data_IF_153320902979
#
_entry.id   IF_153320902979
#
_cell.length_a   1.000
_cell.length_b   1.000
_cell.length_c   1.000
_cell.angle_alpha   90.00
_cell.angle_beta   90.00
_cell.angle_gamma   90.00
#
_symmetry.space_group_name_H-M   'P 1'
#
loop_
_entity.id
_entity.type
_entity.pdbx_description
1 polymer ?
#
# COMPACT_ATOMS: atom_id res chain seq x y z
N UNK A 1 -2.40 12.69 13.23
CA UNK A 1 -2.89 12.16 12.56
C UNK A 1 -4.03 12.80 12.39
N UNK A 2 -3.73 12.77 10.50
CA UNK A 2 -5.18 13.80 10.25
C UNK A 2 -4.50 14.37 8.91
N UNK A 3 -5.41 15.25 7.70
CA UNK A 3 -5.26 16.05 6.76
C UNK A 3 -5.25 17.52 7.31
N UNK A 4 -4.84 18.11 6.59
CA UNK A 4 -4.48 19.48 6.56
C UNK A 4 -5.71 20.17 6.00
N UNK A 5 -6.26 21.28 5.77
CA UNK A 5 -7.26 21.96 5.66
C UNK A 5 -7.12 22.19 4.16
N UNK A 6 -6.39 22.82 4.00
CA UNK A 6 -5.64 22.88 2.39
C UNK A 6 -5.63 21.86 1.32
N UNK A 7 -5.25 20.32 2.00
CA UNK A 7 -4.85 19.48 1.68
C UNK A 7 -6.34 18.74 0.79
N UNK A 8 -7.39 19.14 2.07
CA UNK A 8 -8.77 18.08 1.88
C UNK A 8 -9.70 19.40 0.63
N UNK A 9 -9.12 20.46 1.02
CA UNK A 9 -10.16 21.35 0.25
C UNK A 9 -11.75 21.67 0.79
N UNK A 10 -12.39 21.39 -0.06
CA UNK A 10 -14.22 22.38 -0.02
C UNK A 10 -14.49 20.59 0.85
N UNK A 11 -15.36 21.06 1.49
CA UNK A 11 -16.86 20.31 2.23
C UNK A 11 -17.39 20.18 1.31
N UNK A 12 -18.02 18.95 0.47
CA UNK A 12 -18.93 18.52 0.00
C UNK A 12 -20.27 18.50 0.10
N UNK A 13 -20.36 18.31 1.36
CA UNK A 13 -21.72 18.45 2.26
C UNK A 13 -22.38 19.36 1.87
N UNK A 14 -21.95 20.19 2.56
CA UNK A 14 -22.17 21.77 3.59
C UNK A 14 -21.84 22.81 2.56
N UNK A 15 -20.91 22.66 1.87
CA UNK A 15 -20.13 23.17 0.82
C UNK A 15 -19.12 24.40 1.29
N UNK A 16 -18.56 25.13 0.79
CA UNK A 16 -17.38 25.86 1.64
C UNK A 16 -15.92 25.45 2.04
N UNK A 17 -15.08 25.93 2.75
CA UNK A 17 -13.63 25.08 3.18
C UNK A 17 -14.19 24.44 4.47
N UNK A 18 -13.55 23.15 4.29
CA UNK A 18 -13.91 22.07 5.67
C UNK A 18 -13.63 22.71 6.28
N UNK A 19 -14.17 22.29 7.78
CA UNK A 19 -13.91 22.86 9.16
C UNK A 19 -12.65 21.53 9.91
N UNK A 20 -12.25 22.28 10.78
CA UNK A 20 -11.26 22.09 11.44
C UNK A 20 -11.87 20.71 12.31
N UNK A 21 -11.86 19.89 12.45
CA UNK A 21 -11.74 18.68 13.46
C UNK A 21 -13.34 17.99 12.61
N UNK A 22 -13.31 17.71 11.24
CA UNK A 22 -14.07 17.19 10.17
C UNK A 22 -13.85 15.62 10.19
N UNK A 23 -14.36 14.57 10.22
CA UNK A 23 -14.53 12.84 10.55
C UNK A 23 -14.01 12.67 9.26
N UNK A 24 -13.47 13.00 7.50
CA UNK A 24 -13.31 12.97 6.28
C UNK A 24 -13.49 11.67 6.44
N UNK A 25 -12.22 11.02 6.79
CA UNK A 25 -12.60 9.45 7.34
C UNK A 25 -13.38 8.76 6.98
N UNK A 26 -14.45 8.65 7.90
CA UNK A 26 -15.78 8.44 7.65
C UNK A 26 -16.78 8.51 6.62
N UNK A 27 -16.63 10.11 6.11
CA UNK A 27 -17.55 10.51 5.37
C UNK A 27 -16.95 9.61 3.53
N UNK A 28 -15.75 9.92 3.70
CA UNK A 28 -14.98 9.03 2.83
C UNK A 28 -15.42 7.53 2.72
N UNK A 29 -15.09 6.76 3.89
CA UNK A 29 -16.06 5.46 3.86
C UNK A 29 -17.01 5.19 3.99
N UNK A 30 -18.15 5.74 3.97
CA UNK A 30 -19.20 6.04 4.08
C UNK A 30 -19.79 6.57 2.68
N UNK A 31 -19.01 7.12 1.67
CA UNK A 31 -19.37 7.43 0.74
C UNK A 31 -18.92 6.60 -0.76
N UNK A 32 -18.32 5.91 -0.17
CA UNK A 32 -17.72 4.22 -0.94
C UNK A 32 -18.61 3.24 -0.95
N UNK A 33 -18.75 2.96 0.87
CA UNK A 33 -19.47 1.52 1.02
C UNK A 33 -20.76 1.87 0.24
N UNK A 34 -21.61 2.58 0.61
CA UNK A 34 -23.04 3.05 0.71
C UNK A 34 -23.36 2.60 -0.85
N UNK A 35 -23.15 3.18 -1.41
CA UNK A 35 -22.82 3.01 -2.94
C UNK A 35 -22.32 0.97 -3.56
N UNK A 36 -21.50 1.13 -2.72
CA UNK A 36 -20.77 -0.73 -3.08
C UNK A 36 -22.30 -1.55 -2.74
N UNK A 37 -22.65 -1.23 -1.58
CA UNK A 37 -23.80 -2.54 -1.15
C UNK A 37 -25.49 -2.41 -2.36
N UNK A 38 -25.29 -0.97 -2.58
CA UNK A 38 -26.18 -1.09 -3.86
C UNK A 38 -25.85 -1.75 -5.52
N UNK A 39 -24.22 -1.88 -5.52
CA UNK A 39 -23.86 -2.11 -6.88
C UNK A 39 -24.29 -3.89 -6.41
N UNK A 40 -23.46 -4.65 -5.63
CA UNK A 40 -24.19 -5.57 -4.90
C UNK A 40 -25.41 -6.38 -5.14
N UNK A 41 -25.89 -5.47 -4.59
CA UNK A 41 -27.57 -5.67 -5.03
C UNK A 41 -28.53 -5.86 -6.32
N UNK A 42 -27.52 -4.73 -6.67
CA UNK A 42 -27.72 -4.71 -8.68
C UNK A 42 -27.31 -5.42 -9.46
N UNK A 43 -25.97 -6.07 -9.68
CA UNK A 43 -25.20 -7.03 -10.04
C UNK A 43 -25.69 -7.99 -10.32
N UNK A 44 -26.18 -8.97 -9.37
CA UNK A 44 -27.05 -10.03 -9.05
C UNK A 44 -28.02 -10.29 -10.75
N UNK A 45 -28.88 -9.30 -10.91
CA UNK A 45 -29.55 -9.47 -11.61
C UNK A 45 -29.47 -9.48 -13.53
N UNK A 46 -27.98 -9.28 -13.37
CA UNK A 46 -27.15 -9.44 -14.81
C UNK A 46 -26.65 -10.52 -15.19
N UNK A 47 -26.40 -11.70 -14.17
CA UNK A 47 -25.77 -12.72 -14.38
C UNK A 47 -25.77 -13.62 -15.10
N UNK A 48 -26.24 -13.43 -16.90
CA UNK A 48 -26.46 -14.58 -17.64
C UNK A 48 -26.08 -13.91 -18.88
N UNK A 49 -25.68 -12.72 -18.91
CA UNK A 49 -25.30 -11.99 -20.65
C UNK A 49 -23.96 -12.21 -21.07
N UNK A 50 -23.30 -13.29 -21.44
CA UNK A 50 -21.94 -14.03 -21.82
C UNK A 50 -21.67 -12.95 -22.97
N UNK A 51 -20.98 -11.64 -22.94
CA UNK A 51 -20.80 -10.51 -23.92
C UNK A 51 -19.76 -9.45 -23.23
N UNK A 52 -18.81 -10.01 -24.08
CA UNK A 52 -17.83 -8.98 -24.11
C UNK A 52 -16.93 -8.77 -22.88
N UNK A 53 -15.64 -9.65 -22.48
CA UNK A 53 -14.21 -9.22 -21.96
C UNK A 53 -14.64 -9.36 -20.53
N UNK A 54 -13.70 -10.84 -20.10
CA UNK A 54 -13.81 -11.35 -18.69
C UNK A 54 -12.88 -10.49 -18.10
N UNK A 55 -13.03 -9.50 -17.23
CA UNK A 55 -12.32 -7.80 -16.45
C UNK A 55 -13.56 -7.99 -15.18
N UNK A 56 -13.49 -8.90 -14.09
CA UNK A 56 -14.48 -8.69 -12.50
C UNK A 56 -15.33 -7.47 -12.72
N UNK A 57 -16.31 -7.58 -13.42
CA UNK A 57 -17.20 -6.17 -13.45
C UNK A 57 -18.17 -6.03 -12.64
N UNK A 58 -17.76 -4.90 -12.01
CA UNK A 58 -18.63 -4.31 -10.30
C UNK A 58 -17.78 -4.28 -9.23
N UNK A 59 -17.83 -5.17 -8.12
CA UNK A 59 -17.87 -4.62 -6.51
C UNK A 59 -16.57 -5.49 -6.59
N UNK A 60 -16.55 -6.57 -7.15
CA UNK A 60 -15.16 -7.64 -6.97
C UNK A 60 -14.01 -7.04 -7.24
N UNK A 61 -14.16 -6.34 -8.32
CA UNK A 61 -12.57 -5.58 -8.68
C UNK A 61 -12.42 -4.25 -7.66
N UNK A 62 -13.47 -4.00 -7.42
CA UNK A 62 -13.23 -2.60 -6.35
C UNK A 62 -12.54 -3.47 -4.92
N UNK A 63 -13.26 -5.01 -4.58
CA UNK A 63 -12.54 -5.13 -3.53
C UNK A 63 -11.07 -5.66 -3.32
N UNK A 64 -11.01 -6.40 -4.87
CA UNK A 64 -9.88 -6.87 -5.17
C UNK A 64 -8.52 -5.55 -5.26
N UNK A 65 -8.52 -4.59 -5.44
CA UNK A 65 -8.01 -3.20 -5.82
C UNK A 65 -8.07 -2.75 -4.30
N UNK A 66 -8.86 -2.29 -3.34
CA UNK A 66 -8.54 -2.03 -1.79
C UNK A 66 -7.97 -2.67 -0.95
N UNK A 67 -8.19 -4.32 -1.49
CA UNK A 67 -7.38 -5.50 -0.72
C UNK A 67 -6.07 -5.71 -1.08
N UNK A 68 -5.60 -4.96 -1.87
CA UNK A 68 -4.30 -4.94 -2.87
C UNK A 68 -3.57 -6.46 -3.05
N UNK A 69 -4.61 -7.14 -3.66
CA UNK A 69 -4.41 -8.47 -4.32
C UNK A 69 -3.81 -8.61 -5.82
N UNK A 70 -3.67 -9.72 -5.84
CA UNK A 70 -2.84 -9.97 -6.75
C UNK A 70 -3.90 -10.20 -7.74
N UNK A 71 -3.76 -9.29 -8.97
CA UNK A 71 -4.98 -9.47 -9.92
C UNK A 71 -5.26 -10.77 -10.81
N UNK A 72 -6.35 -10.95 -11.16
CA UNK A 72 -6.47 -12.64 -12.07
C UNK A 72 -5.87 -11.74 -13.51
N UNK A 73 -5.66 -12.30 -14.23
CA UNK A 73 -4.73 -12.22 -15.81
C UNK A 73 -3.74 -10.62 -15.47
N UNK A 74 -2.96 -10.88 -14.50
CA UNK A 74 -1.79 -10.50 -14.76
C UNK A 74 -1.05 -9.74 -15.50
N UNK A 75 -1.56 -8.68 -15.98
CA UNK A 75 -0.26 -7.75 -17.06
C UNK A 75 1.00 -7.37 -16.36
N UNK A 76 1.74 -7.80 -17.24
CA UNK A 76 3.09 -8.01 -17.74
C UNK A 76 3.66 -5.98 -17.17
N UNK A 77 4.28 -5.63 -17.00
CA UNK A 77 4.68 -3.91 -16.75
C UNK A 77 6.15 -4.35 -17.28
N UNK A 78 6.75 -3.18 -17.68
CA UNK A 78 7.88 -3.00 -18.39
C UNK A 78 8.80 -2.51 -16.67
N UNK A 79 9.81 -2.87 -16.45
CA UNK A 79 10.28 -2.57 -15.12
C UNK A 79 11.49 -1.13 -15.52
N UNK A 80 12.07 -1.31 -16.80
CA UNK A 80 12.88 -0.19 -17.31
C UNK A 80 12.52 0.51 -18.62
N UNK A 81 12.98 1.37 -18.94
CA UNK A 81 12.95 2.49 -20.05
C UNK A 81 13.41 1.43 -20.88
N UNK A 82 13.49 1.51 -22.28
CA UNK A 82 14.24 1.48 -23.48
C UNK A 82 13.54 0.90 -24.34
N UNK A 83 14.22 0.05 -25.56
CA UNK A 83 13.44 -0.69 -26.98
C UNK A 83 13.02 -1.95 -26.83
N UNK A 84 12.17 -2.19 -27.39
CA UNK A 84 11.95 -4.04 -27.04
C UNK A 84 12.17 -4.58 -28.21
N UNK A 85 12.61 -5.82 -27.58
CA UNK A 85 12.89 -6.38 -28.50
C UNK A 85 12.41 -7.96 -28.51
N UNK A 86 11.84 -8.96 -29.27
CA UNK A 86 10.56 -9.80 -28.83
C UNK A 86 11.36 -11.32 -29.69
N UNK A 87 11.41 -12.17 -29.17
CA UNK A 87 12.43 -13.03 -29.66
C UNK A 87 11.40 -14.33 -29.11
N UNK A 88 11.18 -15.43 -30.44
CA UNK A 88 10.27 -16.79 -30.51
C UNK A 88 11.28 -17.70 -29.98
N UNK A 89 10.87 -18.64 -28.66
CA UNK A 89 11.69 -19.86 -28.55
C UNK A 89 10.74 -21.15 -28.37
N UNK A 90 10.32 -21.41 -29.56
CA UNK A 90 9.32 -22.56 -29.51
C UNK A 90 8.12 -22.26 -28.64
N UNK A 91 7.48 -22.50 -27.91
CA UNK A 91 6.20 -21.90 -27.06
C UNK A 91 6.33 -20.77 -25.90
N UNK A 92 7.34 -20.60 -26.08
CA UNK A 92 7.61 -18.98 -24.89
C UNK A 92 8.14 -18.09 -26.00
N UNK A 93 8.03 -17.18 -25.76
CA UNK A 93 8.00 -15.54 -25.74
C UNK A 93 9.09 -15.09 -25.20
N UNK A 94 10.24 -14.21 -25.36
CA UNK A 94 11.17 -13.64 -24.71
C UNK A 94 11.27 -12.59 -24.88
N UNK A 95 10.78 -11.58 -23.94
CA UNK A 95 10.64 -10.15 -24.33
C UNK A 95 12.13 -9.59 -23.31
N UNK A 96 12.52 -8.70 -24.34
CA UNK A 96 13.60 -7.87 -23.99
C UNK A 96 13.37 -6.42 -24.12
N UNK A 97 13.90 -5.73 -22.65
CA UNK A 97 14.17 -4.50 -23.13
C UNK A 97 15.05 -3.85 -22.95
N UNK A 98 15.70 -3.31 -23.42
CA UNK A 98 17.34 -2.78 -23.53
C UNK A 98 17.36 -1.02 -23.70
N UNK A 99 17.96 -0.54 -22.73
CA UNK A 99 18.63 0.61 -22.28
C UNK A 99 19.82 1.02 -22.35
N UNK A 100 20.86 1.60 -23.95
CA UNK A 100 21.85 1.62 -24.10
C UNK A 100 22.42 3.69 -23.61
N UNK A 101 22.59 3.55 -22.64
CA UNK A 101 23.26 5.07 -22.22
C UNK A 101 24.63 5.22 -22.24
N UNK A 102 25.04 6.16 -22.83
CA UNK A 102 26.49 6.41 -23.16
C UNK A 102 27.20 7.72 -22.52
N UNK A 103 27.91 6.75 -21.82
CA UNK A 103 28.52 7.92 -20.43
C UNK A 103 30.02 8.30 -21.28
N UNK A 104 30.08 9.27 -21.06
CA UNK A 104 31.53 9.99 -21.64
C UNK A 104 32.28 11.03 -20.50
N UNK A 105 33.45 10.96 -20.52
CA UNK A 105 34.21 11.85 -19.72
C UNK A 105 35.57 12.24 -20.57
N UNK A 106 35.08 13.83 -20.27
CA UNK A 106 36.36 14.31 -21.17
C UNK A 106 37.53 14.76 -20.26
N UNK A 107 38.78 14.44 -20.61
CA UNK A 107 40.43 14.71 -19.80
C UNK A 107 41.07 15.63 -20.61
N UNK A 108 41.48 16.68 -19.85
CA UNK A 108 42.36 17.71 -20.82
C UNK A 108 43.33 17.25 -20.71
N UNK A 109 44.79 17.09 -21.57
CA UNK A 109 45.90 17.18 -21.26
C UNK A 109 46.98 18.20 -21.44
N UNK A 110 47.90 18.81 -20.87
CA UNK A 110 48.42 20.00 -21.27
C UNK A 110 49.26 19.69 -21.99
N UNK A 111 50.01 20.82 -22.58
CA UNK A 111 51.09 21.04 -23.08
C UNK A 111 52.49 20.28 -22.36
N UNK A 112 53.40 19.56 -22.51
CA UNK A 112 53.89 18.74 -21.56
C UNK A 112 53.83 17.53 -21.23
N UNK A 113 52.66 16.77 -21.30
CA UNK A 113 52.70 15.23 -20.79
C UNK A 113 52.62 14.34 -22.16
N UNK A 114 53.26 13.72 -22.22
CA UNK A 114 52.99 12.47 -23.08
C UNK A 114 52.20 11.92 -22.93
N UNK A 115 51.38 11.30 -24.13
CA UNK A 115 50.34 10.59 -24.22
C UNK A 115 50.72 8.95 -24.42
N UNK A 116 50.09 7.86 -23.37
CA UNK A 116 50.45 6.55 -23.50
C UNK A 116 49.63 5.67 -23.96
N UNK A 117 48.24 6.08 -23.97
CA UNK A 117 46.93 5.38 -24.45
C UNK A 117 47.24 5.60 -26.12
N UNK A 118 47.14 5.06 -27.05
CA UNK A 118 46.75 5.11 -28.20
C UNK A 118 45.17 5.70 -28.49
N UNK A 119 44.64 6.18 -29.81
CA UNK A 119 43.11 6.34 -29.93
C UNK A 119 42.59 5.04 -30.45
N UNK A 120 41.49 5.43 -29.61
CA UNK A 120 40.89 3.76 -29.77
C UNK A 120 40.85 2.64 -29.08
N UNK A 121 41.94 2.66 -27.71
CA UNK A 121 41.96 1.86 -26.85
C UNK A 121 41.30 1.58 -26.03
N UNK A 122 40.98 0.51 -25.09
CA UNK A 122 40.28 0.43 -23.86
C UNK A 122 41.14 0.43 -22.76
N UNK A 123 40.46 1.76 -21.88
CA UNK A 123 41.30 1.95 -20.71
C UNK A 123 40.06 1.31 -19.16
N UNK A 124 40.75 1.13 -18.63
CA UNK A 124 40.58 1.04 -17.18
C UNK A 124 40.05 2.71 -16.09
N UNK A 125 39.34 2.85 -15.21
CA UNK A 125 39.51 3.84 -14.58
C UNK A 125 40.96 4.25 -13.97
N UNK A 126 42.22 3.00 -13.71
CA UNK A 126 43.07 3.65 -13.32
C UNK A 126 44.14 3.56 -14.04
N UNK A 127 43.94 3.10 -15.47
CA UNK A 127 44.48 3.58 -16.77
C UNK A 127 45.40 4.65 -16.75
N UNK A 128 46.70 4.74 -16.89
CA UNK A 128 47.69 5.96 -17.51
C UNK A 128 47.62 6.27 -18.67
N UNK A 129 46.81 7.47 -19.07
CA UNK A 129 46.46 7.58 -20.02
C UNK A 129 47.68 8.79 -20.66
N UNK A 130 48.50 9.72 -19.61
CA UNK A 130 49.38 10.47 -19.85
C UNK A 130 50.75 10.70 -18.64
N UNK A 131 51.85 10.65 -19.51
CA UNK A 131 52.94 11.24 -17.93
C UNK A 131 53.90 12.29 -18.29
N UNK A 132 53.84 13.00 -17.56
CA UNK A 132 55.04 14.23 -17.57
C UNK A 132 56.56 13.58 -17.09
N UNK A 133 57.70 14.37 -17.34
CA UNK A 133 58.73 14.27 -17.09
C UNK A 133 59.12 14.11 -15.24
N UNK A 134 58.29 15.22 -14.65
CA UNK A 134 58.36 15.20 -13.11
C UNK A 134 57.28 13.95 -12.83
N UNK A 135 56.75 12.83 -13.30
CA UNK A 135 56.25 11.79 -12.62
C UNK A 135 55.01 11.71 -12.47
N UNK A 136 54.50 13.17 -12.80
CA UNK A 136 53.27 13.27 -12.65
C UNK A 136 52.32 12.39 -13.50
N UNK A 137 51.17 12.02 -13.78
CA UNK A 137 50.42 10.98 -14.11
C UNK A 137 48.76 11.35 -14.33
N UNK A 138 48.44 11.27 -15.60
CA UNK A 138 46.87 11.22 -15.73
C UNK A 138 46.58 9.90 -15.87
N UNK A 139 45.15 9.60 -14.98
CA UNK A 139 44.30 8.24 -15.18
C UNK A 139 43.27 8.45 -16.05
N UNK A 140 42.50 7.61 -16.35
CA UNK A 140 41.60 7.71 -17.62
C UNK A 140 40.15 8.08 -16.54
N UNK A 141 39.96 7.34 -15.54
CA UNK A 141 38.96 8.09 -14.30
C UNK A 141 37.78 7.37 -15.13
N UNK A 142 37.56 6.65 -15.90
CA UNK A 142 36.30 6.04 -16.10
C UNK A 142 36.82 4.90 -17.27
N UNK A 143 36.33 3.48 -16.95
CA UNK A 143 36.52 2.48 -18.49
C UNK A 143 35.96 2.61 -19.82
N UNK A 144 36.22 2.87 -20.68
CA UNK A 144 35.72 2.96 -21.72
C UNK A 144 37.14 2.83 -22.65
N UNK A 145 36.18 3.62 -24.45
CA UNK A 145 37.20 3.56 -25.37
C UNK A 145 37.58 4.82 -25.42
N UNK A 146 38.93 5.09 -25.28
CA UNK A 146 39.61 6.82 -25.55
C UNK A 146 39.73 7.13 -26.84
N UNK A 147 39.58 8.65 -26.85
CA UNK A 147 39.23 9.12 -28.61
C UNK A 147 40.00 10.15 -28.19
N UNK A 148 41.20 10.29 -28.68
CA UNK A 148 42.46 11.70 -28.71
C UNK A 148 42.48 12.85 -29.83
N UNK A 149 41.68 13.93 -29.16
CA UNK A 149 41.51 14.61 -29.95
C UNK A 149 42.87 15.98 -30.37
N UNK A 150 43.95 16.09 -31.07
CA UNK A 150 44.97 17.02 -30.94
C UNK A 150 44.66 18.32 -30.92
N UNK A 151 44.52 19.37 -30.17
CA UNK A 151 44.50 20.77 -30.50
C UNK A 151 46.21 21.47 -30.88
N UNK A 152 45.99 22.72 -31.08
CA UNK A 152 47.12 23.50 -31.32
C UNK A 152 48.34 23.37 -29.74
N UNK A 153 47.53 23.27 -29.14
CA UNK A 153 48.48 23.59 -27.83
C UNK A 153 47.98 22.65 -26.47
N UNK A 154 46.84 21.51 -26.71
CA UNK A 154 46.36 20.59 -25.86
C UNK A 154 45.87 19.30 -26.29
N UNK A 155 46.57 18.27 -26.09
CA UNK A 155 45.37 16.90 -26.33
C UNK A 155 43.73 16.27 -25.45
N UNK A 156 42.68 16.61 -26.40
CA UNK A 156 41.87 16.39 -25.50
C UNK A 156 41.23 14.68 -25.31
N UNK A 157 41.33 14.14 -24.63
CA UNK A 157 41.31 12.85 -24.40
C UNK A 157 40.12 12.60 -23.69
N UNK A 158 38.68 11.67 -24.83
CA UNK A 158 37.36 11.40 -24.29
C UNK A 158 37.02 9.88 -24.21
N UNK A 159 37.13 9.64 -22.96
CA UNK A 159 36.84 8.13 -22.80
C UNK A 159 35.07 8.02 -23.18
N UNK A 160 34.44 7.31 -23.51
CA UNK A 160 33.38 6.36 -23.84
C UNK A 160 33.22 5.24 -23.79
N UNK A 161 31.96 5.34 -22.38
CA UNK A 161 31.69 3.80 -22.09
C UNK A 161 29.90 3.91 -22.79
N UNK A 162 29.36 2.94 -23.20
CA UNK A 162 28.29 2.20 -23.67
C UNK A 162 27.50 1.26 -22.49
N UNK A 163 26.72 1.49 -21.76
CA UNK A 163 26.47 0.86 -20.37
C UNK A 163 24.69 0.61 -21.18
N UNK A 164 24.74 -0.69 -21.51
CA UNK A 164 23.80 -1.36 -21.80
C UNK A 164 22.63 -2.20 -20.35
N UNK A 165 21.72 -1.46 -20.16
CA UNK A 165 21.17 -1.77 -19.13
C UNK A 165 19.64 -2.97 -20.11
N UNK A 166 19.76 -4.07 -19.48
CA UNK A 166 18.63 -4.93 -20.22
C UNK A 166 17.75 -6.02 -19.14
N UNK A 167 16.26 -5.60 -19.35
CA UNK A 167 15.36 -6.11 -18.38
C UNK A 167 14.94 -7.48 -19.29
N UNK A 168 14.81 -8.44 -19.29
CA UNK A 168 14.45 -9.81 -19.74
C UNK A 168 12.98 -10.43 -18.56
N UNK A 169 12.10 -11.31 -19.63
CA UNK A 169 11.02 -11.65 -19.09
C UNK A 169 10.52 -12.63 -19.99
N UNK A 170 9.95 -13.78 -19.50
CA UNK A 170 9.21 -14.53 -20.86
C UNK A 170 7.84 -14.75 -20.20
N UNK A 171 7.25 -14.88 -21.69
CA UNK A 171 5.87 -15.03 -22.12
C UNK A 171 5.16 -16.23 -22.05
N UNK A 172 3.96 -16.57 -22.30
CA UNK A 172 3.53 -17.71 -22.74
C UNK A 172 3.52 -17.40 -24.47
N UNK A 173 3.11 -18.38 -25.06
CA UNK A 173 2.93 -18.47 -26.82
C UNK A 173 1.81 -17.32 -26.66
N UNK A 174 0.51 -17.14 -25.69
CA UNK A 174 -0.86 -17.04 -25.98
C UNK A 174 -0.97 -15.73 -25.52
N UNK A 175 0.24 -15.19 -24.51
CA UNK A 175 -0.27 -14.22 -24.03
C UNK A 175 -0.11 -12.51 -25.40
N UNK A 176 -1.66 -11.94 -24.90
CA UNK A 176 -1.46 -10.52 -25.87
C UNK A 176 -0.87 -9.52 -26.06
N UNK A 177 -0.16 -9.04 -26.72
CA UNK A 177 0.86 -8.36 -26.48
C UNK A 177 0.51 -6.59 -26.97
N UNK A 178 0.73 -6.00 -26.40
CA UNK A 178 0.10 -4.52 -26.15
C UNK A 178 1.90 -3.78 -27.05
N UNK A 179 2.61 -4.68 -27.15
CA UNK A 179 3.89 -3.68 -27.74
C UNK A 179 4.20 -4.36 -29.44
N UNK A 180 4.87 -3.76 -30.06
CA UNK A 180 5.40 -3.99 -31.34
C UNK A 180 7.24 -4.35 -31.18
N UNK A 181 8.05 -4.86 -31.91
CA UNK A 181 9.28 -5.11 -31.99
C UNK A 181 9.42 -3.71 -32.66
N UNK A 182 10.46 -3.41 -31.11
CA UNK A 182 11.60 -2.46 -31.70
C UNK A 182 10.75 -0.80 -30.68
N UNK A 183 9.70 -0.99 -30.51
CA UNK A 183 8.85 0.13 -29.53
C UNK A 183 9.39 0.72 -28.21
N UNK A 184 9.97 1.80 -28.54
CA UNK A 184 10.04 2.50 -27.56
C UNK A 184 9.22 2.33 -26.50
N UNK A 185 9.27 2.03 -24.61
CA UNK A 185 8.77 2.05 -24.01
C UNK A 185 8.80 2.55 -22.40
N UNK A 186 8.19 3.10 -21.76
CA UNK A 186 8.89 3.55 -20.16
C UNK A 186 8.81 2.92 -19.44
N UNK A 187 9.31 2.97 -18.18
CA UNK A 187 9.29 1.72 -16.73
C UNK A 187 7.61 2.09 -16.56
N UNK A 188 7.20 0.63 -16.24
CA UNK A 188 5.94 0.49 -16.08
C UNK A 188 4.46 0.63 -17.12
N UNK A 189 5.11 1.04 -18.48
CA UNK A 189 4.27 0.61 -19.53
C UNK A 189 3.52 -0.93 -19.44
N UNK A 190 2.32 -1.01 -20.06
CA UNK A 190 2.18 -2.18 -20.26
C UNK A 190 2.28 -3.12 -21.08
N UNK A 191 3.08 -4.40 -21.18
CA UNK A 191 3.18 -5.55 -22.29
C UNK A 191 1.77 -6.15 -22.23
N UNK A 192 1.16 -6.58 -21.96
CA UNK A 192 0.96 -7.91 -22.10
C UNK A 192 -1.20 -6.98 -21.77
N UNK A 193 -1.91 -7.84 -22.39
CA UNK A 193 -3.14 -7.53 -22.08
C UNK A 193 -3.41 -7.96 -19.92
N UNK A 194 -4.38 -7.33 -19.86
CA UNK A 194 -4.64 -7.76 -18.24
C UNK A 194 -4.15 -6.96 -17.45
N UNK A 195 -4.85 -6.91 -16.35
CA UNK A 195 -5.04 -5.85 -15.17
C UNK A 195 -3.75 -5.49 -14.52
N UNK A 196 -3.14 -4.40 -14.66
CA UNK A 196 -1.76 -3.99 -13.59
C UNK A 196 -1.72 -4.77 -12.05
N UNK A 197 -0.78 -4.45 -11.67
CA UNK A 197 -0.78 -4.89 -9.94
C UNK A 197 -0.28 -3.42 -9.28
N UNK A 198 -0.79 -3.21 -8.87
CA UNK A 198 -0.42 -2.00 -7.77
C UNK A 198 0.86 -2.22 -6.97
N UNK A 199 0.75 -3.27 -6.75
CA UNK A 199 2.60 -3.64 -6.03
C UNK A 199 3.67 -3.45 -6.70
N UNK A 200 3.59 -3.83 -8.15
CA UNK A 200 4.75 -3.83 -9.36
C UNK A 200 4.63 -2.09 -9.27
N UNK A 201 3.23 -1.37 -9.52
CA UNK A 201 3.29 0.09 -10.26
C UNK A 201 4.06 0.93 -8.93
N UNK A 202 4.13 0.37 -7.46
CA UNK A 202 4.27 1.25 -6.56
C UNK A 202 6.05 0.89 -6.53
N UNK A 203 6.61 -0.89 -6.57
CA UNK A 203 7.83 -0.69 -6.67
C UNK A 203 8.42 -0.22 -8.38
N UNK A 204 7.87 0.19 -9.51
CA UNK A 204 8.23 0.55 -10.46
C UNK A 204 8.82 2.50 -10.80
N UNK A 205 7.09 2.51 -10.77
CA UNK A 205 6.58 3.99 -10.70
C UNK A 205 6.85 4.77 -9.57
N UNK A 206 6.41 4.28 -8.23
CA UNK A 206 6.53 4.75 -7.02
C UNK A 206 5.17 4.91 -6.66
N UNK A 207 5.29 5.83 -5.34
CA UNK A 207 3.72 6.00 -4.50
C UNK A 207 2.59 6.73 -5.63
N UNK A 208 3.15 7.86 -6.06
CA UNK A 208 1.83 8.80 -7.14
C UNK A 208 1.40 7.92 -8.01
N UNK A 209 2.24 7.49 -8.79
CA UNK A 209 1.91 6.10 -10.20
C UNK A 209 1.01 5.61 -9.54
N UNK A 210 1.08 4.73 -8.42
CA UNK A 210 0.35 3.62 -7.52
C UNK A 210 -1.13 4.45 -7.20
N UNK A 211 -1.04 5.57 -6.36
CA UNK A 211 -2.25 6.07 -6.27
C UNK A 211 -3.20 6.60 -7.50
N UNK A 212 -2.36 7.42 -8.33
CA UNK A 212 -3.54 7.74 -9.75
C UNK A 212 -3.82 6.54 -10.72
N UNK A 213 -3.35 5.41 -10.64
CA UNK A 213 -3.70 4.20 -10.89
C UNK A 213 -5.06 3.35 -10.44
N UNK A 214 -4.93 3.37 -8.58
CA UNK A 214 -5.83 2.55 -8.01
C UNK A 214 -7.18 3.47 -8.12
N UNK A 215 -6.62 5.13 -8.21
CA UNK A 215 -7.96 5.80 -7.90
C UNK A 215 -8.43 5.74 -9.23
N UNK A 216 -7.92 5.89 -10.46
CA UNK A 216 -8.45 5.62 -12.21
C UNK A 216 -9.24 4.81 -11.84
N UNK A 217 -8.62 3.23 -11.45
CA UNK A 217 -8.82 2.30 -11.89
C UNK A 217 -10.92 1.83 -10.38
N UNK A 218 -10.96 2.32 -9.66
CA UNK A 218 -11.92 2.33 -8.23
C UNK A 218 -12.72 3.07 -9.36
N UNK A 219 -12.27 4.36 -10.11
CA UNK A 219 -13.24 5.10 -10.18
C UNK A 219 -13.80 4.62 -11.47
N UNK A 220 -13.23 4.32 -12.45
CA UNK A 220 -13.76 3.62 -13.83
C UNK A 220 -14.64 2.38 -13.12
N UNK A 221 -14.63 1.62 -12.23
CA UNK A 221 -15.95 0.94 -11.95
C UNK A 221 -16.98 1.40 -11.47
N UNK A 222 -16.38 2.51 -10.48
CA UNK A 222 -18.41 3.46 -10.12
C UNK A 222 -18.79 3.92 -10.84
N UNK A 223 -18.26 4.43 -11.95
CA UNK A 223 -18.62 5.45 -13.12
C UNK A 223 -19.24 4.53 -14.12
N UNK A 224 -18.79 3.12 -14.30
CA UNK A 224 -19.36 2.37 -15.30
C UNK A 224 -20.73 1.77 -14.49
N UNK A 225 -21.25 1.61 -13.30
CA UNK A 225 -21.98 1.24 -13.03
C UNK A 225 -23.06 2.79 -12.86
N UNK A 226 -22.85 4.12 -13.05
CA UNK A 226 -23.44 4.96 -12.81
C UNK A 226 -23.58 5.87 -11.79
N UNK A 227 -22.15 5.15 -10.82
CA UNK A 227 -22.45 5.84 -9.48
C UNK A 227 -20.85 7.04 -9.29
N UNK A 228 -21.88 8.56 -9.30
CA UNK A 228 -20.18 9.73 -9.04
C UNK A 228 -19.86 9.58 -7.66
N UNK A 229 -18.82 9.63 -7.51
CA UNK A 229 -17.87 9.53 -6.10
C UNK A 229 -16.80 10.44 -6.42
N UNK A 230 -16.79 11.41 -5.64
CA UNK A 230 -15.70 12.54 -5.78
C UNK A 230 -14.30 11.95 -5.42
N UNK A 231 -13.27 11.99 -6.32
CA UNK A 231 -11.82 11.60 -6.11
C UNK A 231 -11.45 11.56 -4.50
N UNK A 232 -11.67 12.87 -3.90
CA UNK A 232 -10.81 12.43 -2.43
C UNK A 232 -11.76 11.43 -1.85
N UNK A 233 -12.31 11.09 -1.79
CA UNK A 233 -12.70 10.25 -0.67
C UNK A 233 -12.02 9.17 -1.24
N UNK A 234 -11.75 8.75 -2.24
CA UNK A 234 -11.02 7.39 -2.61
C UNK A 234 -10.03 7.96 -2.13
N UNK A 235 -8.87 9.11 -2.30
CA UNK A 235 -7.94 9.81 -2.21
C UNK A 235 -7.60 9.40 -0.59
N UNK A 236 -8.44 9.91 0.45
CA UNK A 236 -8.18 9.57 1.44
C UNK A 236 -8.63 7.94 2.28
N UNK A 237 -9.13 7.04 1.20
CA UNK A 237 -8.89 5.94 1.41
C UNK A 237 -7.46 5.36 1.27
N UNK A 238 -7.14 5.53 -0.43
CA UNK A 238 -5.70 4.80 -0.51
C UNK A 238 -4.80 5.78 0.42
N UNK A 239 -4.69 6.67 0.34
CA UNK A 239 -3.69 7.52 2.15
C UNK A 239 -3.24 6.42 3.07
N UNK A 240 -4.68 5.72 3.51
CA UNK A 240 -4.26 4.58 4.66
C UNK A 240 -3.40 3.34 3.91
N UNK A 241 -4.53 3.14 2.64
CA UNK A 241 -3.20 1.76 2.27
C UNK A 241 -1.85 1.93 2.29
N UNK A 242 -1.54 2.92 1.87
CA UNK A 242 0.50 3.36 1.19
C UNK A 242 0.40 4.30 2.32
N UNK A 243 -0.20 4.26 3.67
CA UNK A 243 0.70 4.76 4.79
C UNK A 243 2.04 4.22 5.36
N UNK A 244 2.37 2.90 5.27
CA UNK A 244 3.73 2.07 5.78
C UNK A 244 4.77 1.72 4.99
N UNK A 245 5.91 1.59 5.42
CA UNK A 245 7.12 1.26 5.07
C UNK A 245 7.68 0.38 5.74
N UNK A 246 8.30 -0.58 4.26
CA UNK A 246 8.97 -1.97 5.24
C UNK A 246 10.51 -1.42 5.06
N UNK A 247 10.88 -1.78 6.39
CA UNK A 247 12.74 -1.70 6.48
C UNK A 247 13.09 -2.54 6.07
N UNK A 248 14.64 -2.43 5.03
CA UNK A 248 15.18 -2.87 3.96
C UNK A 248 16.25 -3.03 4.90
N UNK A 249 17.07 -1.89 5.36
CA UNK A 249 18.52 -1.85 6.04
C UNK A 249 18.57 -0.55 7.24
N UNK A 250 18.80 -1.28 7.96
CA UNK A 250 18.85 -0.18 9.40
C UNK A 250 19.76 0.64 9.73
N UNK A 251 20.65 0.80 8.93
CA UNK A 251 21.54 1.95 8.85
C UNK A 251 22.38 1.83 10.93
N UNK A 252 22.06 3.44 10.85
CA UNK A 252 22.14 3.38 12.61
C UNK A 252 21.19 3.14 13.75
N UNK A 253 19.99 3.34 13.29
CA UNK A 253 19.01 3.21 13.68
C UNK A 253 18.56 1.96 14.48
N UNK A 254 17.52 2.26 15.67
CA UNK A 254 17.28 0.74 16.44
C UNK A 254 15.82 0.14 15.43
N UNK A 255 15.99 0.29 14.10
CA UNK A 255 15.30 -0.36 13.23
C UNK A 255 15.54 -1.25 13.15
N UNK A 256 14.46 -2.66 13.00
CA UNK A 256 15.02 -4.09 12.46
C UNK A 256 14.72 -4.18 10.47
N UNK A 257 14.95 -5.30 10.16
CA UNK A 257 15.21 -4.96 8.96
C UNK A 257 13.63 -6.03 8.40
N UNK A 258 12.92 -6.23 7.66
CA UNK A 258 11.41 -6.75 7.28
C UNK A 258 10.69 -5.66 8.61
N UNK A 259 10.91 -4.70 9.45
CA UNK A 259 9.72 -4.36 10.67
C UNK A 259 9.15 -3.15 9.56
N UNK A 260 7.40 -3.24 9.88
CA UNK A 260 6.87 -2.43 9.13
C UNK A 260 6.15 -1.53 9.89
N UNK A 261 6.45 0.13 9.78
CA UNK A 261 6.38 0.89 10.52
C UNK A 261 5.71 1.87 10.02
N UNK A 262 4.99 3.15 10.83
CA UNK A 262 4.20 4.39 9.60
C UNK A 262 5.19 5.16 9.26
N UNK A 263 4.74 5.64 7.80
CA UNK A 263 5.60 6.25 7.02
C UNK A 263 6.58 7.45 7.87
N UNK A 264 5.33 8.53 8.45
CA UNK A 264 5.77 9.73 9.05
C UNK A 264 6.64 9.33 10.29
N UNK A 265 6.51 7.92 11.00
CA UNK A 265 7.75 7.85 12.24
C UNK A 265 8.52 7.40 11.56
N UNK A 266 8.82 7.04 10.39
CA UNK A 266 10.22 6.49 9.93
C UNK A 266 10.88 7.69 9.22
N UNK A 267 10.39 8.79 8.98
CA UNK A 267 10.90 10.08 8.44
C UNK A 267 11.40 10.61 9.64
N UNK A 268 10.59 10.85 10.72
CA UNK A 268 10.93 11.29 11.80
C UNK A 268 12.52 10.96 12.78
N UNK A 269 12.18 9.41 12.86
CA UNK A 269 13.35 8.43 12.88
C UNK A 269 15.10 8.50 12.29
N UNK A 270 14.45 8.77 11.05
CA UNK A 270 15.62 8.87 9.87
C UNK A 270 16.22 10.47 10.04
N UNK A 271 15.71 11.18 9.88
CA UNK A 271 16.02 12.99 10.25
C UNK A 271 16.73 12.78 11.78
N UNK A 272 16.29 12.48 13.31
CA UNK A 272 16.77 12.51 14.41
C UNK A 272 18.69 11.60 13.80
N UNK A 273 18.56 10.73 13.75
CA UNK A 273 20.06 10.02 12.77
C UNK A 273 20.95 10.68 12.25
N UNK A 274 20.06 11.71 11.39
CA UNK A 274 20.94 12.31 10.05
C UNK A 274 21.39 13.48 10.76
N UNK A 275 20.40 13.92 12.18
CA UNK A 275 20.88 15.69 12.70
C UNK A 275 22.06 15.13 13.55
N UNK A 276 22.08 13.46 14.06
CA UNK A 276 23.66 13.58 14.68
C UNK A 276 24.57 13.02 14.14
N UNK A 277 24.31 12.97 12.59
CA UNK A 277 25.46 12.50 11.63
C UNK A 277 25.84 11.04 11.32
N UNK A 278 24.74 10.22 11.93
CA UNK A 278 24.69 9.13 11.49
C UNK A 278 23.84 8.38 10.23
N UNK A 279 24.27 7.24 9.83
CA UNK A 279 23.55 6.37 8.72
C UNK A 279 22.03 6.48 8.99
N UNK A 280 21.21 6.99 8.29
CA UNK A 280 19.89 6.60 7.96
C UNK A 280 19.67 5.45 7.61
N UNK A 281 18.72 4.74 8.15
CA UNK A 281 18.42 3.52 7.68
C UNK A 281 17.00 3.84 6.07
N UNK A 282 17.07 2.77 5.34
CA UNK A 282 16.32 2.57 3.59
C UNK A 282 15.49 1.77 4.01
N UNK A 283 13.90 1.97 3.54
CA UNK A 283 13.17 1.04 3.56
C UNK A 283 12.23 1.66 2.30
N UNK A 284 11.24 0.72 1.91
CA UNK A 284 10.42 0.39 0.26
C UNK A 284 9.34 0.54 1.19
N UNK A 285 8.53 1.26 0.38
CA UNK A 285 6.88 1.35 0.35
C UNK A 285 6.37 0.37 0.30
N UNK A 286 4.96 0.09 1.31
CA UNK A 286 4.36 -1.23 1.21
C UNK A 286 2.89 -0.55 0.98
N UNK A 287 1.74 -1.02 -0.31
CA UNK A 287 0.73 -1.43 -0.52
C UNK A 287 0.14 -2.47 0.70
N UNK A 288 -0.68 -1.83 1.87
CA UNK A 288 -1.61 -2.61 1.99
C UNK A 288 -2.54 -2.79 2.19
N UNK A 289 -3.66 -4.25 2.12
CA UNK A 289 -5.43 -4.24 1.43
C UNK A 289 -5.64 -3.55 3.07
N UNK A 290 -6.80 -3.52 2.77
CA UNK A 290 -7.62 -2.81 3.90
C UNK A 290 -7.89 -3.71 5.47
N UNK A 291 -7.74 -4.88 5.40
CA UNK A 291 -7.63 -5.73 6.21
C UNK A 291 -6.71 -5.51 7.10
N UNK A 292 -5.45 -6.02 6.07
CA UNK A 292 -4.15 -5.84 6.54
C UNK A 292 -4.00 -4.31 7.20
N UNK A 293 -4.14 -3.38 7.09
CA UNK A 293 -3.68 -1.87 7.08
C UNK A 293 -4.64 -1.94 8.73
N UNK A 294 -5.50 -2.63 8.97
CA UNK A 294 -6.25 -2.33 10.51
C UNK A 294 -6.16 -2.78 11.03
N UNK A 295 -5.28 -4.61 10.57
CA UNK A 295 -4.33 -4.69 12.07
C UNK A 295 -3.29 -4.55 12.36
N UNK A 296 -2.53 -3.48 11.41
CA UNK A 296 -1.50 -2.76 11.53
C UNK A 296 -1.76 -1.47 11.78
N UNK A 297 -2.66 -1.07 12.82
CA UNK A 297 -3.02 0.07 13.48
C UNK A 297 -2.15 0.15 14.92
N UNK A 298 -1.84 1.88 15.46
CA UNK A 298 -0.87 1.65 16.92
C UNK A 298 -1.86 1.02 17.63
N UNK A 299 -3.11 1.16 18.09
CA UNK A 299 -3.83 1.37 19.35
C UNK A 299 -4.64 -0.31 18.92
N UNK A 300 -3.85 -1.28 20.04
CA UNK A 300 -4.50 -2.57 19.90
C UNK A 300 -5.62 -2.57 20.54
N UNK A 301 -6.45 -1.44 21.28
CA UNK A 301 -8.24 -1.96 21.39
C UNK A 301 -8.73 -1.64 19.94
N UNK A 302 -8.48 -0.65 18.97
CA UNK A 302 -9.19 -0.53 17.59
C UNK A 302 -8.24 -1.68 17.00
N UNK A 303 -7.09 -2.47 16.78
CA UNK A 303 -7.33 -3.92 16.19
C UNK A 303 -8.25 -4.79 17.03
N UNK A 304 -8.04 -5.06 18.40
CA UNK A 304 -8.62 -5.72 19.04
C UNK A 304 -10.48 -5.92 18.56
N UNK A 305 -10.66 -4.90 18.19
CA UNK A 305 -12.22 -4.89 18.15
C UNK A 305 -12.65 -5.12 16.63
N UNK A 306 -11.57 -5.28 15.62
CA UNK A 306 -11.73 -5.45 14.27
C UNK A 306 -11.73 -7.40 13.71
N UNK A 307 -10.28 -7.74 14.30
CA UNK A 307 -10.40 -9.27 13.89
C UNK A 307 -9.67 -9.59 15.15
N UNK A 308 -9.04 -11.13 15.54
CA UNK A 308 -8.69 -11.99 16.29
C UNK A 308 -8.32 -11.07 17.91
N UNK A 309 -8.81 -10.72 18.41
CA UNK A 309 -9.11 -10.39 19.62
C UNK A 309 -7.88 -10.71 21.05
N UNK A 310 -8.16 -12.15 20.83
CA UNK A 310 -6.91 -12.71 21.67
C UNK A 310 -5.54 -12.77 21.44
N UNK A 311 -5.21 -12.74 20.44
CA UNK A 311 -3.89 -12.42 19.64
C UNK A 311 -3.22 -11.23 19.67
N UNK A 312 -4.21 -9.87 19.72
CA UNK A 312 -3.65 -8.80 19.61
C UNK A 312 -3.75 -8.31 21.36
N UNK A 313 -4.80 -8.73 22.12
CA UNK A 313 -4.80 -8.82 23.48
C UNK A 313 -3.52 -8.88 24.28
N UNK A 314 -3.15 -10.90 24.09
CA UNK A 314 -2.33 -11.07 24.74
C UNK A 314 -0.21 -10.68 24.11
N UNK A 315 -0.72 -10.43 22.69
CA UNK A 315 0.77 -9.40 22.36
C UNK A 315 0.78 -8.25 22.73
N UNK A 316 -0.35 -7.43 23.05
CA UNK A 316 -0.38 -6.04 23.97
C UNK A 316 -0.25 -5.79 25.19
N UNK A 317 -0.12 -7.06 26.36
CA UNK A 317 0.06 -7.51 27.66
C UNK A 317 1.62 -8.12 27.37
N UNK A 318 2.40 -8.92 26.40
CA UNK A 318 3.68 -9.66 26.66
C UNK A 318 4.54 -8.21 26.31
N UNK A 319 3.87 -7.12 25.36
CA UNK A 319 5.12 -6.36 25.47
C UNK A 319 4.61 -4.95 26.12
N UNK A 320 3.79 -4.89 27.18
CA UNK A 320 3.15 -3.61 28.18
C UNK A 320 2.88 -2.51 27.12
N UNK A 321 2.25 -2.81 26.03
CA UNK A 321 1.55 -1.95 25.39
C UNK A 321 0.41 -0.79 25.91
N UNK A 322 0.69 0.42 25.89
CA UNK A 322 0.09 1.56 26.27
C UNK A 322 -0.67 2.56 24.70
N UNK A 323 -2.17 2.25 25.09
CA UNK A 323 -3.20 3.41 24.46
C UNK A 323 -3.06 4.42 24.42
N UNK A 324 -2.72 5.45 23.76
CA UNK A 324 -3.27 6.85 23.86
C UNK A 324 -4.31 7.38 23.31
N UNK A 325 -5.51 6.82 23.20
CA UNK A 325 -6.49 7.09 22.54
C UNK A 325 -6.97 8.17 21.54
N UNK A 326 -6.04 7.99 20.01
CA UNK A 326 -6.37 9.20 19.47
C UNK A 326 -7.42 8.67 18.80
N UNK A 327 -7.72 7.43 18.10
CA UNK A 327 -8.37 6.76 17.41
C UNK A 327 -9.94 7.42 17.53
N UNK A 328 -10.92 7.23 16.50
CA UNK A 328 -12.33 6.97 17.02
C UNK A 328 -12.91 6.01 17.87
N UNK A 329 -11.92 4.52 17.18
CA UNK A 329 -12.58 3.22 17.84
C UNK A 329 -12.53 3.05 19.33
N UNK A 330 -11.19 3.50 19.70
CA UNK A 330 -10.86 3.44 21.08
C UNK A 330 -11.83 4.38 22.51
N UNK A 331 -12.09 5.39 21.45
CA UNK A 331 -12.81 6.51 22.67
C UNK A 331 -13.89 5.82 22.87
N UNK A 332 -14.67 5.48 21.77
CA UNK A 332 -16.08 5.06 21.93
C UNK A 332 -16.04 3.86 22.88
N UNK A 333 -14.95 2.89 22.10
CA UNK A 333 -15.04 1.92 23.64
C UNK A 333 -14.88 2.07 25.00
N UNK A 334 -13.71 3.11 25.27
CA UNK A 334 -13.80 3.44 26.99
C UNK A 334 -14.62 4.54 26.94
N UNK A 335 -15.97 4.78 25.92
CA UNK A 335 -16.89 6.00 26.87
C UNK A 335 -16.35 7.57 27.34
N UNK A 336 -15.12 7.41 26.28
CA UNK A 336 -14.62 9.18 26.14
C UNK A 336 -15.31 9.89 24.78
N UNK A 337 -15.20 11.34 24.90
CA UNK A 337 -15.53 12.19 23.46
C UNK A 337 -15.17 11.68 22.51
N UNK A 338 -15.37 11.27 21.45
CA UNK A 338 -14.20 11.03 19.85
C UNK A 338 -14.05 12.26 19.70
N UNK A 339 -12.26 12.89 19.20
CA UNK A 339 -11.47 13.50 18.44
C UNK A 339 -11.98 14.42 17.65
N UNK A 340 -13.01 14.28 16.93
CA UNK A 340 -14.15 14.82 15.63
C UNK A 340 -15.34 15.87 16.33
N UNK A 341 -15.48 16.56 15.56
CA UNK A 341 -16.88 17.49 15.40
C UNK A 341 -16.40 18.19 16.63
N UNK A 342 -17.67 18.15 17.79
CA UNK A 342 -17.70 18.71 18.77
C UNK A 342 -16.50 18.16 19.94
N UNK A 343 -16.22 17.26 19.70
CA UNK A 343 -15.28 16.27 20.82
C UNK A 343 -13.78 16.80 19.85
N UNK A 344 -13.62 18.03 19.17
CA UNK A 344 -12.28 18.08 18.56
C UNK A 344 -11.96 19.41 18.93
N UNK A 345 -11.51 19.58 20.19
CA UNK A 345 -10.73 20.65 20.34
C UNK A 345 -9.23 20.77 20.26
N UNK A 346 -8.80 22.36 19.39
CA UNK A 346 -7.48 22.70 19.09
C UNK A 346 -6.22 22.17 20.11
N UNK A 347 -6.52 22.37 21.11
CA UNK A 347 -5.77 22.34 22.39
C UNK A 347 -5.48 21.31 22.97
N UNK A 348 -6.20 20.36 22.73
CA UNK A 348 -6.17 18.58 23.03
C UNK A 348 -4.69 18.18 22.41
N UNK A 349 -4.73 18.24 20.70
CA UNK A 349 -3.27 17.87 20.11
C UNK A 349 -1.97 18.42 20.62
N UNK A 350 -2.03 18.82 21.71
CA UNK A 350 -1.02 19.45 22.83
C UNK A 350 -0.59 18.73 23.97
N UNK A 351 -1.93 19.02 24.40
CA UNK A 351 -1.45 18.13 26.22
C UNK A 351 -1.66 17.16 26.21
N UNK A 352 -0.27 16.27 26.38
CA UNK A 352 0.18 15.14 26.68
C UNK A 352 -0.38 14.83 28.06
N UNK A 353 -1.01 15.30 28.91
CA UNK A 353 -1.08 16.04 30.81
C UNK A 353 -2.74 15.29 30.62
N UNK A 354 -3.38 14.80 31.69
CA UNK A 354 -4.49 13.82 31.79
C UNK A 354 -5.07 14.97 32.74
N UNK A 355 -3.94 15.59 33.83
CA UNK A 355 -4.47 16.61 34.75
C UNK A 355 -5.29 17.94 34.27
N UNK A 356 -5.09 18.42 32.74
CA UNK A 356 -5.21 18.97 32.12
C UNK A 356 -7.14 18.53 31.21
N UNK A 357 -6.99 17.57 31.40
CA UNK A 357 -8.66 17.41 30.73
C UNK A 357 -9.54 17.36 32.05
N UNK A 358 -9.38 17.75 33.28
CA UNK A 358 -10.08 18.13 34.13
C UNK A 358 -10.62 19.66 34.28
N UNK A 359 -9.64 20.32 34.20
CA UNK A 359 -9.83 21.85 34.12
C UNK A 359 -10.47 22.47 32.91
N UNK A 360 -10.62 22.02 31.76
CA UNK A 360 -11.08 21.83 30.38
C UNK A 360 -12.55 22.03 30.55
N UNK A 361 -13.09 21.01 31.02
CA UNK A 361 -14.37 20.44 31.32
C UNK A 361 -15.42 21.07 32.64
N UNK A 362 -14.19 22.00 33.20
CA UNK A 362 -14.70 23.10 34.39
C UNK A 362 -15.29 24.47 33.68
N UNK A 363 -14.21 25.02 33.12
CA UNK A 363 -14.13 26.31 32.28
C UNK A 363 -15.22 26.06 31.43
N UNK A 364 -15.77 25.04 30.69
CA UNK A 364 -16.93 24.85 29.79
C UNK A 364 -18.18 25.78 30.51
N UNK A 365 -18.23 26.95 30.29
CA UNK A 365 -19.39 27.89 30.69
C UNK A 365 -20.44 27.54 29.76
N UNK A 366 -21.55 26.27 30.61
CA UNK A 366 -22.48 25.62 29.26
C UNK A 366 -23.35 27.42 29.99
N UNK A 367 -24.12 28.20 28.86
CA UNK A 367 -24.85 29.17 28.67
C UNK A 367 -26.15 28.88 28.23
N UNK A 368 -26.44 28.06 29.56
CA UNK A 368 -27.66 27.39 29.93
C UNK A 368 -29.16 28.53 29.84
N UNK A 369 -28.51 29.86 29.24
CA UNK A 369 -29.85 31.19 29.39
C UNK A 369 -30.04 31.39 27.77
N UNK A 370 -30.76 30.33 26.65
CA UNK A 370 -30.88 30.57 25.56
C UNK A 370 -31.64 29.00 24.73
N UNK A 371 -32.50 28.60 25.67
CA UNK A 371 -33.88 27.95 24.61
C UNK A 371 -34.97 27.30 26.05
N UNK A 372 -35.59 27.89 27.10
CA UNK A 372 -36.20 27.65 27.79
C UNK A 372 -37.43 28.32 27.93
N UNK A 373 -38.02 29.20 26.59
CA UNK A 373 -39.39 29.81 26.57
C UNK A 373 -40.24 28.90 25.37
N UNK A 374 -41.03 28.26 26.37
CA UNK A 374 -42.08 27.42 25.92
C UNK A 374 -42.83 25.69 26.43
N UNK A 375 -42.73 25.95 27.61
CA UNK A 375 -43.47 24.84 28.26
C UNK A 375 -43.99 25.12 29.23
N UNK A 376 -45.18 26.31 29.07
CA UNK A 376 -45.84 25.72 30.17
C UNK A 376 -46.30 25.20 30.84
N UNK A 377 -46.60 24.66 31.53
CA UNK A 377 -47.72 24.10 32.71
C UNK A 377 -48.43 22.93 32.01
N UNK A 378 -47.80 21.33 31.87
CA UNK A 378 -48.50 20.35 32.48
C UNK A 378 -48.33 19.72 33.61
N UNK A 379 -48.78 19.90 34.74
CA UNK A 379 -48.63 19.01 36.25
C UNK A 379 -49.20 17.44 35.68
N UNK A 380 -48.11 17.10 35.19
CA UNK A 380 -48.07 15.34 35.32
C UNK A 380 -47.94 14.72 36.72
N UNK A 381 -49.00 14.25 37.31
CA UNK A 381 -49.43 13.74 38.58
C UNK A 381 -48.75 12.34 38.41
N UNK A 382 -47.99 11.70 39.93
CA UNK A 382 -47.46 10.76 39.85
C UNK A 382 -47.90 9.86 39.84
N UNK A 383 -49.26 9.19 39.63
CA UNK A 383 -49.70 8.26 39.99
C UNK A 383 -50.63 7.38 38.75
N UNK A 384 -50.04 7.54 37.63
CA UNK A 384 -50.95 7.19 36.58
C UNK A 384 -49.32 6.05 35.80
N UNK A 385 -48.82 5.43 36.19
CA UNK A 385 -47.81 4.29 35.92
C UNK A 385 -48.69 2.72 35.99
N UNK A 386 -49.43 2.59 34.73
CA UNK A 386 -49.69 1.51 35.13
C UNK A 386 -48.59 0.05 34.91
N UNK A 387 -48.33 -0.74 35.62
CA UNK A 387 -47.44 -1.71 35.38
C UNK A 387 -48.29 -2.71 34.80
N UNK A 388 -48.18 -2.43 33.66
CA UNK A 388 -48.33 -3.95 33.07
C UNK A 388 -48.59 -3.65 31.07
N UNK A 389 -47.60 -3.54 30.68
CA UNK A 389 -47.36 -4.24 29.35
C UNK A 389 -46.10 -4.08 28.75
N UNK A 390 -45.14 -4.80 29.13
CA UNK A 390 -43.96 -5.86 28.50
C UNK A 390 -43.78 -7.06 27.57
N UNK A 391 -44.91 -7.33 27.39
CA UNK A 391 -45.17 -8.28 26.47
C UNK A 391 -44.66 -8.35 24.71
N UNK A 392 -43.29 -8.51 24.75
CA UNK A 392 -42.77 -8.89 23.26
C UNK A 392 -41.41 -8.54 22.80
N UNK A 393 -40.55 -9.77 23.39
CA UNK A 393 -38.81 -9.98 23.12
C UNK A 393 -39.23 -10.58 22.44
N UNK A 394 -39.26 -10.55 20.54
CA UNK A 394 -39.12 -11.52 19.88
C UNK A 394 -37.39 -11.83 20.12
N UNK A 395 -37.21 -13.65 20.36
CA UNK A 395 -36.37 -14.44 19.91
C UNK A 395 -35.89 -14.33 18.81
N UNK A 396 -34.56 -14.34 18.68
CA UNK A 396 -33.82 -14.89 17.62
C UNK A 396 -32.86 -14.96 17.69
N UNK A 397 -32.65 -16.73 17.66
CA UNK A 397 -31.35 -17.34 18.10
C UNK A 397 -29.90 -16.89 17.94
N UNK A 398 -28.76 -17.06 18.73
CA UNK A 398 -27.76 -17.00 18.71
C UNK A 398 -27.14 -18.28 20.19
N UNK A 399 -26.83 -19.75 19.00
CA UNK A 399 -26.89 -20.27 20.11
C UNK A 399 -24.97 -20.34 20.42
N UNK A 400 -24.61 -20.31 21.31
CA UNK A 400 -23.11 -20.25 21.78
C UNK A 400 -23.10 -21.56 21.77
N UNK A 401 -22.24 -22.18 20.95
CA UNK A 401 -21.15 -23.26 20.75
C UNK A 401 -20.42 -23.19 22.15
N UNK A 402 -20.59 -24.34 23.18
CA UNK A 402 -19.49 -25.36 23.62
C UNK A 402 -18.74 -24.37 24.78
N UNK A 403 -19.37 -25.43 26.22
CA UNK A 403 -18.24 -25.03 27.11
C UNK A 403 -18.92 -25.96 28.02
N UNK A 404 -18.61 -27.61 28.35
CA UNK A 404 -19.26 -28.65 29.08
C UNK A 404 -18.54 -29.23 29.14
N UNK A 405 -17.82 -28.31 30.93
CA UNK A 405 -16.96 -29.10 31.39
C UNK A 405 -18.06 -29.87 32.69
N UNK A 406 -18.20 -31.22 32.46
CA UNK A 406 -18.37 -31.51 33.83
C UNK A 406 -17.29 -32.51 33.63
N UNK A 407 -16.31 -33.06 35.23
CA UNK A 407 -15.68 -32.86 36.13
C UNK A 407 -16.43 -34.36 36.57
N UNK A 408 -15.87 -35.63 35.87
CA UNK A 408 -16.02 -36.99 36.69
C UNK A 408 -14.67 -37.87 36.70
N UNK A 409 -14.48 -37.67 37.70
CA UNK A 409 -12.79 -38.71 38.31
C UNK A 409 -13.08 -40.25 37.87
N UNK A 410 -11.91 -40.75 36.82
CA UNK A 410 -11.38 -41.53 37.38
C UNK A 410 -10.14 -41.94 36.57
N UNK A 411 -8.99 -42.52 37.06
CA UNK A 411 -7.70 -43.14 36.59
C UNK A 411 -7.65 -43.45 35.13
N UNK A 412 -6.87 -43.67 34.59
CA UNK A 412 -5.70 -44.31 34.37
C UNK A 412 -4.68 -43.22 33.60
N UNK A 413 -3.49 -43.54 34.09
CA UNK A 413 -1.99 -43.52 33.20
C UNK A 413 -1.69 -44.09 31.50
N UNK A 414 -1.67 -43.29 31.08
CA UNK A 414 -1.02 -43.85 29.32
C UNK A 414 -0.37 -42.77 28.90
N UNK A 415 1.40 -42.84 28.51
CA UNK A 415 2.13 -42.26 28.01
C UNK A 415 1.83 -41.95 26.38
N UNK A 416 1.51 -41.44 25.85
CA UNK A 416 1.71 -41.42 23.88
C UNK A 416 2.74 -40.66 23.53
N UNK A 417 3.73 -41.43 22.94
CA UNK A 417 4.76 -40.73 22.16
C UNK A 417 4.94 -40.38 20.84
N UNK A 418 5.48 -39.52 20.58
CA UNK A 418 5.74 -38.64 19.67
C UNK A 418 6.77 -39.48 18.26
N UNK A 419 6.33 -39.48 17.18
CA UNK A 419 6.80 -40.00 15.75
C UNK A 419 6.14 -40.78 15.03
N UNK A 420 6.21 -40.78 14.09
CA UNK A 420 5.84 -41.12 12.82
C UNK A 420 3.81 -40.68 11.86
N UNK A 421 4.13 -39.86 11.02
CA UNK A 421 3.25 -40.62 9.48
C UNK A 421 3.73 -39.33 8.54
N UNK A 422 4.67 -40.58 8.03
CA UNK A 422 5.33 -40.16 6.55
C UNK A 422 4.58 -40.78 5.60
N UNK A 423 4.46 -41.04 4.16
CA UNK A 423 3.60 -41.99 3.45
C UNK A 423 2.20 -41.78 3.59
N UNK A 424 1.18 -41.64 2.56
CA UNK A 424 1.51 -42.00 0.54
C UNK A 424 -0.10 -41.87 0.24
N UNK A 425 -0.17 -41.15 -0.62
CA UNK A 425 -1.22 -41.42 -1.39
C UNK A 425 -1.09 -40.39 -3.04
N UNK A 426 -0.67 -41.41 -3.72
CA UNK A 426 -0.83 -41.36 -5.12
C UNK A 426 -2.41 -41.74 -5.60
N UNK A 427 -3.31 -41.14 -6.31
CA UNK A 427 -4.29 -41.44 -7.23
C UNK A 427 -3.94 -40.54 -8.55
N UNK A 428 -4.19 -41.83 -9.52
CA UNK A 428 -4.15 -42.03 -11.10
C UNK A 428 -5.43 -41.96 -11.60
N UNK A 429 -5.30 -40.52 -12.34
CA UNK A 429 -6.41 -40.87 -12.98
C UNK A 429 -6.46 -41.16 -14.70
N UNK A 430 -6.96 -42.30 -14.96
CA UNK A 430 -7.08 -43.11 -16.20
C UNK A 430 -7.82 -42.28 -16.85
N UNK A 431 -7.93 -42.55 -18.28
CA UNK A 431 -8.77 -42.04 -19.75
C UNK A 431 -9.46 -42.76 -19.68
N UNK A 432 -11.01 -42.05 -20.18
CA UNK A 432 -12.41 -42.48 -20.77
C UNK A 432 -12.62 -42.08 -21.81
N UNK A 433 -12.43 -43.44 -22.61
CA UNK A 433 -12.20 -43.59 -24.41
C UNK A 433 -13.62 -43.22 -24.61
N UNK A 434 -14.04 -43.06 -25.93
CA UNK A 434 -15.33 -42.95 -26.49
C UNK A 434 -16.31 -43.84 -26.82
N UNK A 435 -17.52 -43.75 -26.36
CA UNK A 435 -18.75 -44.32 -27.00
C UNK A 435 -19.23 -43.45 -27.82
N UNK A 436 -19.33 -44.00 -29.22
CA UNK A 436 -20.21 -44.02 -30.18
C UNK A 436 -21.67 -44.56 -30.15
N UNK A 437 -22.42 -43.80 -30.46
CA UNK A 437 -23.68 -44.12 -30.30
C UNK A 437 -24.29 -43.54 -31.66
N UNK A 438 -24.25 -44.24 -32.87
CA UNK A 438 -25.01 -44.12 -33.75
C UNK A 438 -26.34 -44.73 -33.54
N UNK A 439 -27.89 -44.09 -33.49
CA UNK A 439 -29.28 -44.79 -34.04
C UNK A 439 -30.35 -43.70 -34.24
N UNK A 440 -30.69 -44.21 -35.87
CA UNK A 440 -31.42 -43.73 -37.12
C UNK A 440 -32.27 -42.76 -36.80
#
# INVERSE_FOLDING_TARGET
FGLCRKCYGEDLARGGVIKIGEAVGIIAAQSIGEPGTQLTLRTFHTGGVAGAEDITQGLPRVEELFEARTPKGEAVIAEIDGKVSIQREGEIRILRISRTDLKRREVTIPAGFEVIAADGDRVQEDTVIARNEHEDVILAGMDGEIFLEKKRSETRATIRREDTEVWEVELPANARLRVDEGQEVTAGFQITEGAKNPKEILRIQGREACQLYLLSEVQRVYRSQGVSIHDKHIEVILRQLLRRVMVRTAGDTDLLPGELLDRFKFEDINYYVVSKGGKPARAEPVVLGLTKAALNTESFLAMASFQETTRVLTEAAIRGQRDDLRGLKENVIIGKLIPVGTGFSTHRVITSDPSSEVELLIDTDVDVEEDLGDLEDAEISMDDFDLDDLGGVAELGMEPLGAGVTLSDDDDSVDLNFDSLDEEEEEEEEDIEDIDVDVE
#
